data_IF_257397600783
#
_entry.id   IF_257397600783
#
_cell.length_a   1.000
_cell.length_b   1.000
_cell.length_c   1.000
_cell.angle_alpha   90.00
_cell.angle_beta   90.00
_cell.angle_gamma   90.00
#
_symmetry.space_group_name_H-M   'P 1'
#
loop_
_entity.id
_entity.type
_entity.pdbx_description
1 polymer ?
#
# COMPACT_ATOMS: atom_id res chain seq x y z
N UNK A 1 -8.60 -7.17 -9.03
CA UNK A 1 -7.71 -6.45 -9.08
C UNK A 1 -7.06 -6.28 -7.24
N UNK A 2 -6.03 -6.32 -7.16
CA UNK A 2 -5.73 -6.22 -5.77
C UNK A 2 -4.65 -4.48 -5.21
N UNK A 3 -4.32 -4.40 -4.05
CA UNK A 3 -3.70 -3.30 -4.14
C UNK A 3 -2.14 -3.67 -4.07
N UNK A 4 -1.54 -2.57 -4.94
CA UNK A 4 0.01 -2.81 -5.29
C UNK A 4 0.74 -2.73 -4.04
N UNK A 5 0.77 -2.47 -2.75
CA UNK A 5 1.01 -2.41 -1.21
C UNK A 5 1.14 -3.37 -0.40
N UNK A 6 -0.41 -3.68 -0.51
CA UNK A 6 -0.52 -4.76 0.13
C UNK A 6 -0.78 -6.20 -0.05
N UNK A 7 -1.07 -5.91 -1.64
CA UNK A 7 -1.58 -7.12 -2.46
C UNK A 7 -3.36 -7.85 -1.81
N UNK A 8 -3.92 -7.06 -1.12
CA UNK A 8 -4.93 -7.68 -0.40
C UNK A 8 -6.27 -6.97 -1.27
N UNK A 9 -7.45 -7.33 -0.78
CA UNK A 9 -8.95 -7.06 -1.49
C UNK A 9 -9.68 -5.84 -1.05
N UNK A 10 -10.67 -5.11 -1.19
CA UNK A 10 -11.02 -4.32 -0.68
C UNK A 10 -11.56 -3.02 -1.64
N UNK A 11 -11.58 -1.91 -1.36
CA UNK A 11 -11.92 -0.62 -2.14
C UNK A 11 -10.61 0.59 -2.14
N UNK A 12 -10.44 0.25 -3.39
CA UNK A 12 -9.54 1.20 -3.84
C UNK A 12 -9.69 2.81 -4.73
N UNK A 13 -8.68 3.36 -4.79
CA UNK A 13 -8.30 4.45 -5.80
C UNK A 13 -7.86 3.61 -6.73
N UNK A 14 -7.66 4.06 -7.97
CA UNK A 14 -6.99 3.75 -10.03
C UNK A 14 -6.01 4.52 -10.05
N UNK A 15 -5.17 4.57 -10.22
CA UNK A 15 -4.20 5.68 -10.75
C UNK A 15 -4.50 5.76 -11.78
N UNK A 16 -4.88 7.15 -12.71
CA UNK A 16 -5.30 7.56 -14.37
C UNK A 16 -4.17 7.39 -15.41
N UNK A 17 -2.99 7.16 -14.91
CA UNK A 17 -1.93 6.90 -15.98
C UNK A 17 -1.06 5.27 -15.69
N UNK A 18 -1.92 4.60 -15.19
CA UNK A 18 -1.32 3.31 -14.91
C UNK A 18 -2.24 2.11 -14.13
N UNK A 19 -1.90 0.37 -14.59
CA UNK A 19 -2.96 0.24 -14.00
C UNK A 19 -3.17 -0.82 -13.06
N UNK A 20 -2.29 0.41 -11.52
CA UNK A 20 -2.11 0.10 -10.54
C UNK A 20 -3.60 0.24 -9.59
N UNK A 21 -3.71 -0.15 -8.49
CA UNK A 21 -4.74 -0.04 -7.71
C UNK A 21 -4.22 0.34 -6.14
N UNK A 22 -4.97 1.04 -4.93
CA UNK A 22 -4.43 0.99 -3.93
C UNK A 22 -5.76 1.53 -2.82
N UNK A 23 -5.42 0.94 -1.78
CA UNK A 23 -5.74 1.30 -0.68
C UNK A 23 -5.68 2.70 -0.54
N UNK A 24 -6.46 3.74 0.32
CA UNK A 24 -6.36 4.58 0.61
C UNK A 24 -5.55 4.92 2.01
N UNK A 25 -5.40 3.67 2.85
CA UNK A 25 -4.62 3.91 3.65
C UNK A 25 -3.58 3.49 3.58
N UNK A 26 -3.23 3.02 2.46
CA UNK A 26 -1.71 2.23 2.01
C UNK A 26 -0.83 3.47 0.70
N UNK A 27 -1.71 4.46 1.23
CA UNK A 27 -0.87 5.92 0.62
C UNK A 27 0.18 6.29 1.78
N UNK A 28 1.00 7.42 1.56
CA UNK A 28 2.06 8.06 2.19
C UNK A 28 1.76 9.19 1.79
N UNK A 29 1.35 10.13 2.24
CA UNK A 29 0.54 10.35 3.40
C UNK A 29 -1.14 9.29 3.14
N UNK A 30 -1.16 8.99 4.02
CA UNK A 30 -2.80 7.95 4.03
C UNK A 30 -3.81 8.86 3.50
N UNK A 31 -4.61 8.79 2.60
CA UNK A 31 -6.03 9.90 2.07
C UNK A 31 -7.06 9.03 2.59
N UNK A 32 -7.87 10.18 2.71
CA UNK A 32 -9.39 10.10 3.40
C UNK A 32 -10.48 9.85 2.31
N UNK A 33 -11.17 9.40 2.32
CA UNK A 33 -12.60 9.56 1.51
C UNK A 33 -13.12 10.38 0.89
N UNK A 34 -13.33 11.68 2.12
CA UNK A 34 -13.70 13.05 1.51
C UNK A 34 -12.78 13.67 1.06
N UNK A 35 -11.32 13.73 0.71
CA UNK A 35 -10.29 14.52 0.24
C UNK A 35 -10.75 13.52 -1.54
N UNK A 36 -10.74 12.37 -1.84
CA UNK A 36 -11.18 11.82 -2.87
C UNK A 36 -12.54 12.26 -3.60
N UNK A 37 -13.46 12.28 -2.71
CA UNK A 37 -14.72 12.43 -3.11
C UNK A 37 -14.88 14.19 -3.41
N UNK A 38 -14.38 14.78 -2.76
CA UNK A 38 -14.12 16.49 -3.61
C UNK A 38 -12.83 16.68 -4.55
N UNK A 39 -12.63 15.70 -5.31
CA UNK A 39 -11.78 16.91 -6.24
C UNK A 39 -12.52 15.63 -7.46
N UNK A 40 -13.00 16.40 -8.14
CA UNK A 40 -13.13 16.10 -9.61
C UNK A 40 -11.93 15.89 -10.64
N UNK A 41 -10.47 15.87 -9.99
CA UNK A 41 -9.70 15.81 -10.48
C UNK A 41 -8.84 14.49 -10.48
N UNK A 42 -8.08 14.32 -11.58
CA UNK A 42 -7.04 13.10 -11.59
C UNK A 42 -6.33 12.56 -11.02
N UNK A 43 -5.81 11.14 -10.11
CA UNK A 43 -5.38 10.73 -9.22
C UNK A 43 -4.08 10.02 -9.87
N UNK A 44 -3.06 10.17 -9.02
CA UNK A 44 -1.90 9.53 -10.04
C UNK A 44 -0.83 9.28 -8.81
N UNK A 45 -0.37 7.90 -8.62
CA UNK A 45 0.07 7.41 -7.58
C UNK A 45 1.70 7.10 -7.70
N UNK A 46 2.39 7.25 -7.06
CA UNK A 46 4.03 7.64 -6.45
C UNK A 46 4.99 7.57 -7.65
N UNK A 47 4.88 6.67 -8.78
CA UNK A 47 5.59 6.20 -9.62
C UNK A 47 5.20 7.29 -11.10
N UNK A 48 3.66 7.62 -10.66
CA UNK A 48 3.21 8.59 -12.23
C UNK A 48 3.05 10.11 -11.97
N UNK A 49 3.41 10.32 -10.58
CA UNK A 49 2.97 11.64 -10.07
C UNK A 49 4.57 12.45 -10.55
N UNK A 50 4.31 13.60 -10.79
CA UNK A 50 5.66 14.06 -11.91
C UNK A 50 6.47 15.05 -10.67
N UNK A 51 7.48 14.57 -10.46
CA UNK A 51 8.42 15.03 -9.49
C UNK A 51 8.43 16.60 -9.04
N UNK A 52 7.66 17.36 -9.97
CA UNK A 52 7.97 18.53 -9.45
C UNK A 52 6.96 18.91 -8.00
N UNK A 53 6.27 18.40 -7.36
CA UNK A 53 5.58 18.17 -6.46
C UNK A 53 6.50 18.61 -5.02
N UNK A 54 7.78 18.15 -5.16
CA UNK A 54 8.80 17.70 -4.11
C UNK A 54 9.00 19.54 -3.87
N UNK A 55 8.50 20.16 -2.60
CA UNK A 55 8.80 21.79 -2.02
C UNK A 55 9.98 21.78 -2.65
N UNK A 56 10.56 22.73 -3.00
CA UNK A 56 11.70 23.47 -3.82
C UNK A 56 13.05 23.05 -2.21
N UNK A 57 13.04 22.21 -1.77
CA UNK A 57 14.19 22.06 -1.25
C UNK A 57 15.51 22.34 -1.44
N UNK A 58 16.04 22.94 -1.04
CA UNK A 58 17.94 23.12 -1.14
C UNK A 58 18.25 21.87 -0.88
N UNK A 59 19.14 21.11 -2.01
CA UNK A 59 19.63 19.54 -1.93
C UNK A 59 20.32 20.41 -0.24
N UNK A 60 20.39 19.66 0.73
CA UNK A 60 20.78 20.32 1.76
C UNK A 60 21.68 19.21 3.07
N UNK A 61 21.74 17.69 2.23
CA UNK A 61 22.63 16.52 3.30
C UNK A 61 22.88 15.70 2.04
N UNK A 62 23.61 14.69 2.65
CA UNK A 62 24.46 13.53 2.17
C UNK A 62 23.29 12.43 1.39
N UNK A 63 21.84 12.91 2.74
CA UNK A 63 20.96 11.77 2.32
C UNK A 63 20.23 12.11 1.36
N UNK A 64 19.99 13.25 -0.09
CA UNK A 64 18.99 13.94 -0.90
C UNK A 64 18.68 12.72 -1.88
N UNK A 65 19.99 12.13 -1.80
CA UNK A 65 19.39 11.02 -3.01
C UNK A 65 18.59 9.99 -2.83
N UNK A 66 18.74 9.89 -1.55
CA UNK A 66 17.65 8.61 -0.87
C UNK A 66 16.11 9.32 -0.77
N UNK A 67 16.69 10.37 -0.12
CA UNK A 67 15.01 11.51 0.12
C UNK A 67 14.48 11.58 -1.29
N UNK A 68 14.96 11.59 -2.63
CA UNK A 68 14.35 11.59 -3.68
C UNK A 68 13.91 10.38 -4.02
N UNK A 69 14.58 9.43 -3.82
CA UNK A 69 13.96 7.60 -4.17
C UNK A 69 12.61 7.49 -3.04
N UNK A 70 12.54 8.15 -1.45
CA UNK A 70 11.79 8.10 -0.88
C UNK A 70 10.03 8.50 -1.59
N UNK A 71 10.23 9.73 -2.73
CA UNK A 71 9.49 10.67 -2.89
C UNK A 71 8.68 10.02 -4.04
N UNK A 72 9.36 8.44 -5.03
CA UNK A 72 9.03 8.23 -6.02
C UNK A 72 8.66 6.31 -5.40
N UNK A 73 8.78 6.32 -4.12
CA UNK A 73 8.65 4.75 -4.27
C UNK A 73 7.23 4.83 -3.33
N UNK A 74 6.37 4.00 -3.43
CA UNK A 74 5.16 3.25 -2.65
C UNK A 74 5.45 2.98 -1.80
N UNK A 75 4.75 2.75 -0.39
CA UNK A 75 4.95 1.81 1.19
C UNK A 75 5.20 0.69 0.74
N UNK A 76 6.10 -0.07 1.63
CA UNK A 76 5.67 -1.26 1.51
C UNK A 76 4.97 -2.08 2.52
N UNK A 77 4.41 -2.98 2.47
CA UNK A 77 3.80 -3.68 3.55
C UNK A 77 4.96 -4.48 4.57
N UNK A 78 4.90 -4.36 5.78
CA UNK A 78 6.05 -5.50 6.69
C UNK A 78 5.49 -6.71 6.42
N UNK A 79 6.62 -7.22 6.20
CA UNK A 79 6.80 -8.99 6.00
C UNK A 79 7.36 -9.66 7.31
N UNK A 80 7.02 -10.20 7.81
CA UNK A 80 7.61 -11.17 8.70
C UNK A 80 8.61 -11.84 7.72
N UNK A 81 9.58 -12.65 7.96
CA UNK A 81 10.53 -13.54 7.53
C UNK A 81 9.44 -14.96 7.70
N UNK A 82 9.56 -15.99 6.08
CA UNK A 82 8.73 -17.28 6.27
C UNK A 82 9.09 -18.20 7.04
N UNK A 83 10.21 -17.54 8.09
CA UNK A 83 10.71 -18.58 9.32
C UNK A 83 9.62 -18.03 10.70
N UNK A 84 9.48 -17.30 10.48
CA UNK A 84 8.58 -16.78 11.80
C UNK A 84 7.27 -16.78 11.44
N UNK A 85 6.55 -16.72 10.27
CA UNK A 85 5.23 -16.46 9.93
C UNK A 85 4.45 -17.58 10.24
N UNK A 86 4.76 -19.15 10.33
CA UNK A 86 4.50 -19.98 10.62
C UNK A 86 4.34 -20.13 12.66
N UNK A 87 5.11 -19.55 13.22
CA UNK A 87 4.73 -19.24 14.99
C UNK A 87 3.82 -18.80 15.09
N UNK A 88 2.95 -17.98 14.45
CA UNK A 88 1.77 -17.23 15.10
C UNK A 88 0.44 -17.91 15.26
N UNK A 89 0.16 -18.39 16.45
CA UNK A 89 -1.30 -18.83 16.38
C UNK A 89 -2.56 -17.88 15.67
N UNK A 90 -3.67 -19.00 15.20
CA UNK A 90 -4.11 -17.81 14.63
C UNK A 90 -3.97 -16.83 13.59
N UNK A 91 -2.52 -16.68 12.71
CA UNK A 91 -2.31 -15.89 11.64
C UNK A 91 -1.96 -16.80 10.35
N UNK A 92 -2.61 -16.66 9.32
CA UNK A 92 -2.51 -17.34 8.37
C UNK A 92 -1.59 -16.50 6.78
N UNK A 93 -1.00 -16.54 6.38
CA UNK A 93 -0.64 -15.73 5.14
C UNK A 93 -1.42 -16.41 3.98
N UNK A 94 -1.92 -15.66 3.02
CA UNK A 94 -2.69 -16.34 1.78
C UNK A 94 -1.28 -15.92 0.62
N UNK A 95 -1.93 -16.58 -0.52
CA UNK A 95 -1.24 -16.83 -1.14
C UNK A 95 -0.88 -15.47 -2.18
N UNK A 96 -1.10 -14.44 -1.79
CA UNK A 96 -0.40 -12.67 -2.18
C UNK A 96 0.30 -12.03 -0.93
N UNK A 97 0.51 -12.93 0.02
CA UNK A 97 1.42 -12.33 1.01
C UNK A 97 0.79 -11.76 1.94
N UNK A 98 -0.67 -11.91 2.68
CA UNK A 98 -1.07 -11.08 2.87
C UNK A 98 -1.87 -11.80 4.32
N UNK A 99 -1.66 -10.92 5.21
CA UNK A 99 -1.95 -11.54 6.87
C UNK A 99 -3.26 -11.71 7.30
N UNK A 100 -4.17 -12.98 7.57
CA UNK A 100 -5.12 -13.17 7.62
C UNK A 100 -5.58 -14.08 8.81
N UNK A 101 -6.25 -13.20 9.82
CA UNK A 101 -6.83 -14.18 11.02
C UNK A 101 -8.11 -15.23 10.85
N UNK A 102 -7.22 -15.87 10.92
CA UNK A 102 -8.19 -17.39 10.79
C UNK A 102 -8.42 -18.09 12.33
N UNK A 103 -8.17 -17.05 13.59
CA UNK A 103 -8.77 -17.87 14.07
C UNK A 103 -10.54 -17.47 15.05
N UNK A 104 -11.25 -17.26 13.67
CA UNK A 104 -12.26 -16.73 13.85
C UNK A 104 -13.16 -18.10 12.76
N UNK A 105 -12.40 -18.52 11.87
CA UNK A 105 -12.70 -19.30 10.46
C UNK A 105 -13.64 -20.57 11.26
N UNK A 106 -14.70 -20.52 11.18
CA UNK A 106 -15.81 -21.74 11.54
C UNK A 106 -15.80 -22.88 11.61
N UNK A 107 -15.15 -23.90 12.02
CA UNK A 107 -14.82 -25.27 11.67
C UNK A 107 -15.91 -26.02 10.28
N UNK A 108 -15.23 -26.68 9.62
CA UNK A 108 -15.91 -26.90 8.64
C UNK A 108 -17.31 -27.95 8.66
N UNK A 109 -18.55 -27.57 8.24
CA UNK A 109 -19.51 -28.62 9.01
C UNK A 109 -19.36 -29.96 8.53
N UNK A 110 -18.85 -31.13 9.01
CA UNK A 110 -18.75 -32.17 8.54
C UNK A 110 -20.19 -33.00 8.19
N UNK A 111 -20.35 -32.85 7.18
CA UNK A 111 -21.45 -33.64 6.73
C UNK A 111 -21.99 -35.12 6.89
#
# INVERSE_FOLDING_TARGET
>A
EVCEVCHGEGRFICCDACPKVYHLLCLNPPLREPDVRNSDESWYCYSCRPVSNSFSRKPSTLFDPLLKQLDTMSPTVFSLPSTLIHEFQGVAVGPHGEYRDVSKLRPPRTR
#
